data_IF_626070884701
#
_entry.id   IF_626070884701
#
_cell.length_a   1.000
_cell.length_b   1.000
_cell.length_c   1.000
_cell.angle_alpha   90.00
_cell.angle_beta   90.00
_cell.angle_gamma   90.00
#
_symmetry.space_group_name_H-M   'P 1'
#
loop_
_entity.id
_entity.type
_entity.pdbx_description
1 polymer ?
#
# COMPACT_ATOMS: atom_id res chain seq x y z
N UNK A 1 25.60 -16.26 19.04
CA UNK A 1 25.65 -16.83 17.59
C UNK A 1 23.55 -16.63 16.92
N UNK A 2 23.76 -15.80 15.90
CA UNK A 2 22.44 -15.47 15.70
C UNK A 2 22.67 -15.97 14.32
N UNK A 3 21.08 -17.16 13.94
CA UNK A 3 20.94 -17.71 12.80
C UNK A 3 20.76 -17.33 11.85
N UNK A 4 19.58 -16.43 11.62
CA UNK A 4 18.02 -16.04 11.17
C UNK A 4 17.86 -14.49 11.68
N UNK A 5 17.68 -13.26 10.73
CA UNK A 5 16.67 -12.33 11.11
C UNK A 5 15.62 -12.05 10.05
N UNK A 6 14.21 -11.58 10.53
CA UNK A 6 13.32 -11.55 9.64
C UNK A 6 13.35 -10.24 9.65
N UNK A 7 13.31 -9.59 8.69
CA UNK A 7 12.52 -7.72 8.73
C UNK A 7 11.38 -8.22 7.69
N UNK A 8 10.43 -7.02 8.00
CA UNK A 8 9.42 -6.96 7.31
C UNK A 8 10.12 -5.81 5.87
N UNK A 9 9.67 -5.80 5.38
CA UNK A 9 10.03 -4.98 3.99
C UNK A 9 9.97 -3.19 3.77
N UNK A 10 8.16 -3.37 4.05
CA UNK A 10 7.86 -2.00 4.01
C UNK A 10 7.53 -1.26 5.47
N UNK A 11 8.28 -0.36 5.53
CA UNK A 11 8.42 0.69 7.14
C UNK A 11 9.11 -0.19 7.99
N UNK A 12 10.17 -0.95 7.31
CA UNK A 12 11.18 -1.00 8.15
C UNK A 12 12.62 -1.38 7.76
N UNK A 13 13.03 -2.12 5.89
CA UNK A 13 13.60 -1.29 5.46
C UNK A 13 13.27 -0.30 4.33
N UNK A 14 12.22 -0.09 3.45
CA UNK A 14 11.56 0.71 2.80
C UNK A 14 10.82 1.69 3.30
N UNK A 15 11.04 2.80 3.47
CA UNK A 15 10.02 3.96 3.51
C UNK A 15 9.90 4.89 2.57
N UNK A 16 8.10 5.47 2.82
CA UNK A 16 7.20 5.71 1.92
C UNK A 16 7.10 7.50 2.63
N UNK A 17 7.60 8.24 1.78
CA UNK A 17 7.38 9.81 1.71
C UNK A 17 5.99 10.08 2.15
N UNK A 18 5.14 10.09 1.05
CA UNK A 18 3.89 10.53 0.94
C UNK A 18 2.98 9.33 1.54
N UNK A 19 3.22 8.20 1.17
CA UNK A 19 1.89 7.30 1.61
C UNK A 19 0.64 7.52 1.44
N UNK A 20 0.21 7.90 0.42
CA UNK A 20 -1.16 8.30 0.17
C UNK A 20 -1.83 6.94 0.64
N UNK A 21 -3.13 7.02 1.54
CA UNK A 21 -3.50 6.32 1.53
C UNK A 21 -5.13 5.78 0.47
N UNK A 22 -4.14 5.55 -0.41
CA UNK A 22 -5.30 5.21 -2.00
C UNK A 22 -6.33 4.24 -1.42
N UNK A 23 -6.36 2.76 -0.73
CA UNK A 23 -6.96 1.67 -0.38
C UNK A 23 -8.23 2.46 0.74
N UNK A 24 -7.22 3.61 1.62
CA UNK A 24 -8.13 3.72 2.40
C UNK A 24 -9.34 4.77 2.17
N UNK A 25 -8.59 5.52 1.18
CA UNK A 25 -9.67 6.76 0.46
C UNK A 25 -10.90 6.11 0.14
N UNK A 26 -10.67 5.14 -1.18
CA UNK A 26 -11.66 3.99 -1.53
C UNK A 26 -12.64 2.85 -0.46
N UNK A 27 -11.93 2.46 0.48
CA UNK A 27 -12.99 2.32 1.74
C UNK A 27 -13.83 2.94 2.40
N UNK A 28 -13.30 4.10 2.37
CA UNK A 28 -14.19 5.36 3.14
C UNK A 28 -15.65 6.04 2.62
N UNK A 29 -15.47 5.65 0.49
CA UNK A 29 -16.26 5.99 -0.43
C UNK A 29 -17.66 4.81 -0.08
N UNK A 30 -17.30 3.62 0.29
CA UNK A 30 -18.50 2.80 0.60
C UNK A 30 -18.90 2.29 1.68
N UNK A 31 -20.19 3.72 1.72
CA UNK A 31 -20.62 3.71 3.14
C UNK A 31 -21.38 2.48 3.70
N UNK A 32 -21.46 1.61 3.30
CA UNK A 32 -22.78 0.15 3.70
C UNK A 32 -21.78 -1.01 4.02
N UNK A 33 -20.50 -0.97 4.30
CA UNK A 33 -19.44 -1.57 5.15
C UNK A 33 -18.27 -1.10 5.77
N UNK A 34 -18.03 -1.72 6.63
CA UNK A 34 -16.59 -1.08 7.56
C UNK A 34 -15.46 -0.83 6.89
N UNK A 35 -14.62 0.41 6.90
CA UNK A 35 -13.42 0.88 6.30
C UNK A 35 -12.15 -0.30 6.07
N UNK A 36 -12.22 -0.87 7.93
CA UNK A 36 -11.66 -2.09 8.35
C UNK A 36 -12.08 -3.08 7.17
N UNK A 37 -12.94 -3.81 7.10
CA UNK A 37 -13.14 -4.86 6.63
C UNK A 37 -12.84 -5.03 4.90
N UNK A 38 -12.97 -3.57 4.36
CA UNK A 38 -12.67 -3.75 3.19
C UNK A 38 -10.54 -3.29 3.07
N UNK A 39 -10.58 -2.87 3.79
CA UNK A 39 -8.56 -2.44 4.06
C UNK A 39 -8.21 -4.09 3.69
N UNK A 40 -9.37 -5.04 4.86
CA UNK A 40 -8.34 -6.54 5.18
C UNK A 40 -8.77 -7.43 3.85
N UNK A 41 -9.73 -6.86 3.21
CA UNK A 41 -9.64 -7.16 2.11
C UNK A 41 -8.68 -7.02 0.79
N UNK A 42 -8.39 -5.71 0.98
CA UNK A 42 -7.62 -5.16 -0.15
C UNK A 42 -6.26 -5.99 0.65
N UNK A 43 -5.69 -6.17 1.30
CA UNK A 43 -4.41 -6.50 2.08
C UNK A 43 -4.44 -7.95 1.78
N UNK A 44 -5.49 -8.72 1.76
CA UNK A 44 -5.70 -10.18 1.68
C UNK A 44 -5.93 -10.57 0.61
N UNK A 45 -6.80 -10.41 -0.29
CA UNK A 45 -6.83 -10.20 -1.90
C UNK A 45 -6.11 -10.32 -2.79
N UNK A 46 -6.03 -11.19 -3.88
CA UNK A 46 -5.12 -10.56 -5.05
C UNK A 46 -5.80 -9.64 -6.23
N UNK A 47 -5.39 -7.89 -6.26
CA UNK A 47 -5.79 -7.54 -7.03
C UNK A 47 -4.53 -6.73 -7.51
N UNK A 48 -4.35 -6.72 -8.98
CA UNK A 48 -2.75 -6.41 -9.99
C UNK A 48 -3.30 -4.67 -9.95
N UNK A 49 -4.21 -4.17 -9.72
CA UNK A 49 -4.20 -2.88 -10.04
C UNK A 49 -5.73 -2.17 -9.02
N UNK A 50 -5.66 -0.82 -8.58
CA UNK A 50 -6.68 -0.26 -7.91
C UNK A 50 -8.47 -0.33 -8.32
N UNK A 51 -8.32 -0.38 -9.75
CA UNK A 51 -9.28 -0.49 -10.55
C UNK A 51 -9.99 -1.99 -10.43
N UNK A 52 -9.17 -3.08 -10.26
CA UNK A 52 -9.35 -4.25 -9.39
C UNK A 52 -10.04 -4.68 -8.46
N UNK A 53 -9.64 -3.83 -7.63
CA UNK A 53 -9.85 -3.36 -5.88
C UNK A 53 -11.40 -2.63 -6.03
N UNK A 54 -11.29 -1.48 -6.87
CA UNK A 54 -12.35 -1.11 -6.71
C UNK A 54 -13.27 -1.27 -7.58
N UNK A 55 -13.47 -2.18 -8.26
CA UNK A 55 -14.62 -3.01 -8.55
C UNK A 55 -15.49 -3.96 -7.85
N UNK A 56 -14.39 -4.36 -7.27
CA UNK A 56 -15.01 -5.68 -6.13
C UNK A 56 -15.23 -5.36 -4.73
N UNK A 57 -15.02 -4.03 -4.98
CA UNK A 57 -15.77 -3.58 -3.30
C UNK A 57 -17.04 -2.85 -4.23
N UNK A 58 -17.36 -2.73 -5.47
CA UNK A 58 -18.20 -2.39 -6.20
C UNK A 58 -18.26 -0.26 -6.13
N UNK A 59 -16.89 0.21 -5.97
CA UNK A 59 -17.44 1.51 -6.27
C UNK A 59 -16.48 1.95 -7.41
N UNK A 60 -17.90 2.97 -8.39
CA UNK A 60 -17.76 2.98 -9.60
C UNK A 60 -16.41 3.91 -9.94
N UNK A 61 -16.29 3.43 -11.11
CA UNK A 61 -14.81 4.11 -11.68
C UNK A 61 -15.13 5.80 -12.24
N UNK A 62 -14.36 6.29 -11.49
CA UNK A 62 -14.91 7.67 -12.31
C UNK A 62 -13.29 8.63 -12.18
N UNK A 63 -13.89 10.06 -12.64
CA UNK A 63 -12.29 10.71 -12.41
C UNK A 63 -11.15 10.69 -10.97
N UNK A 64 -11.70 10.65 -10.12
CA UNK A 64 -10.94 10.64 -8.35
C UNK A 64 -10.39 9.31 -8.91
N UNK A 65 -10.32 8.52 -8.81
CA UNK A 65 -9.99 6.92 -9.52
C UNK A 65 -8.73 7.20 -9.68
N UNK A 66 -8.88 8.24 -11.29
CA UNK A 66 -7.36 8.14 -11.85
C UNK A 66 -6.73 9.28 -11.38
N UNK A 67 -7.46 9.60 -10.46
CA UNK A 67 -6.25 10.91 -9.32
C UNK A 67 -5.94 9.90 -8.53
N UNK A 68 -6.22 8.76 -7.98
CA UNK A 68 -5.86 8.38 -6.70
C UNK A 68 -4.84 7.42 -7.33
N UNK A 69 -5.41 6.29 -8.73
CA UNK A 69 -4.23 5.92 -9.09
C UNK A 69 -2.73 6.62 -9.58
N UNK A 70 -2.61 7.88 -9.87
CA UNK A 70 -1.38 8.35 -10.39
C UNK A 70 -1.08 9.02 -8.67
N UNK A 71 -1.84 9.13 -7.77
CA UNK A 71 -1.24 9.18 -6.88
C UNK A 71 -0.21 7.88 -6.09
N UNK A 72 -0.80 6.69 -6.55
CA UNK A 72 -0.18 5.35 -6.11
C UNK A 72 0.97 5.35 -6.65
N UNK A 73 0.84 5.65 -8.09
CA UNK A 73 1.54 5.42 -8.94
C UNK A 73 3.29 6.54 -8.57
N UNK A 74 2.80 7.43 -8.38
CA UNK A 74 3.74 8.83 -7.53
C UNK A 74 4.60 7.99 -6.18
N UNK A 75 3.52 7.42 -5.33
CA UNK A 75 3.89 6.73 -4.45
C UNK A 75 4.88 6.25 -4.50
N UNK A 76 5.02 5.07 -5.25
CA UNK A 76 6.13 4.22 -5.59
C UNK A 76 7.12 4.05 -6.13
N UNK A 77 6.95 5.03 -7.17
CA UNK A 77 8.01 5.89 -7.59
C UNK A 77 9.40 6.36 -6.75
N UNK A 78 8.17 7.27 -5.73
CA UNK A 78 9.00 7.92 -3.97
C UNK A 78 9.58 6.59 -3.44
N UNK A 79 9.06 5.49 -3.42
CA UNK A 79 9.54 4.22 -2.48
C UNK A 79 11.37 4.35 -2.60
N UNK A 80 11.49 4.40 -1.56
CA UNK A 80 13.05 4.63 -0.76
C UNK A 80 13.91 3.78 0.39
N UNK A 81 14.82 2.91 0.57
CA UNK A 81 15.88 2.36 1.29
C UNK A 81 15.78 3.54 2.54
N UNK A 82 15.37 3.07 3.79
CA UNK A 82 16.09 3.64 4.77
C UNK A 82 17.74 3.84 4.94
N UNK A 83 18.09 5.18 4.87
CA UNK A 83 19.44 5.26 5.12
C UNK A 83 20.28 4.61 5.85
N UNK A 84 20.11 3.88 6.31
CA UNK A 84 20.42 2.51 7.29
C UNK A 84 20.01 1.60 7.37
N UNK A 85 19.22 0.77 6.45
CA UNK A 85 19.06 -0.16 5.56
C UNK A 85 20.21 -1.00 4.80
N UNK A 86 20.62 -0.48 4.28
CA UNK A 86 21.73 -1.31 3.32
C UNK A 86 22.91 -1.55 4.25
N UNK A 87 23.68 -0.87 4.85
CA UNK A 87 24.73 -1.01 6.00
C UNK A 87 24.23 -1.84 6.83
N UNK A 88 22.89 -2.01 7.81
CA UNK A 88 22.53 -3.22 8.56
C UNK A 88 22.36 -4.34 7.88
N UNK A 89 22.13 -4.47 6.55
CA UNK A 89 21.88 -5.89 6.34
C UNK A 89 23.43 -6.21 5.78
N UNK A 90 24.20 -5.46 5.27
CA UNK A 90 25.50 -5.53 5.56
C UNK A 90 26.32 -6.20 6.21
N UNK A 91 25.57 -5.76 7.84
CA UNK A 91 26.59 -6.52 9.03
C UNK A 91 26.10 -7.65 9.73
N UNK A 92 24.82 -8.13 8.93
CA UNK A 92 24.45 -9.64 9.91
C UNK A 92 24.62 -10.44 9.05
#
# INVERSE_FOLDING_TARGET
MIKAVLFDLYGTLLHHPRGHRVYSTLAIQRRDASPRSLLDQAMTGSYATLAEFAASIEVPWHEDLEILERSLEADVAEIEPFYDAAPTLQSL
#
